data_IF_636489633281
#
_entry.id   IF_636489633281
#
_cell.length_a   1.000
_cell.length_b   1.000
_cell.length_c   1.000
_cell.angle_alpha   90.00
_cell.angle_beta   90.00
_cell.angle_gamma   90.00
#
_symmetry.space_group_name_H-M   'P 1'
#
loop_
_entity.id
_entity.type
_entity.pdbx_description
1 polymer ?
#
# COMPACT_ATOMS: atom_id res chain seq x y z
N UNK A 1 -10.36 -13.44 -16.52
CA UNK A 1 -9.23 -13.54 -15.23
C UNK A 1 -10.24 -12.97 -14.01
N UNK A 2 -11.43 -14.21 -13.65
CA UNK A 2 -12.76 -13.48 -13.09
C UNK A 2 -13.09 -14.59 -12.06
N UNK A 3 -12.21 -15.05 -11.28
CA UNK A 3 -12.52 -16.19 -9.99
C UNK A 3 -11.37 -16.00 -9.05
N UNK A 4 -10.44 -15.23 -9.03
CA UNK A 4 -9.56 -15.53 -8.17
C UNK A 4 -9.81 -14.09 -7.23
N UNK A 5 -9.82 -14.77 -6.26
CA UNK A 5 -10.06 -13.79 -4.84
C UNK A 5 -8.75 -13.14 -4.03
N UNK A 6 -8.63 -11.89 -3.72
CA UNK A 6 -7.75 -10.93 -4.10
C UNK A 6 -8.18 -10.11 -3.06
N UNK A 7 -6.70 -9.86 -1.65
CA UNK A 7 -6.74 -9.08 -0.77
C UNK A 7 -6.57 -7.79 -1.32
N UNK A 8 -7.00 -6.95 -0.20
CA UNK A 8 -6.51 -5.59 -0.23
C UNK A 8 -6.99 -4.77 1.23
N UNK A 9 -6.57 -3.57 1.71
CA UNK A 9 -6.39 -3.00 2.80
C UNK A 9 -7.85 -1.89 2.93
N UNK A 10 -8.53 -2.53 4.04
CA UNK A 10 -9.99 -1.82 4.38
C UNK A 10 -10.12 -0.16 3.82
N UNK A 11 -9.05 0.05 3.98
CA UNK A 11 -9.26 1.66 2.78
C UNK A 11 -9.60 1.49 1.61
N UNK A 12 -11.07 2.34 1.64
CA UNK A 12 -11.64 2.05 0.35
C UNK A 12 -10.64 2.79 -0.79
N UNK A 13 -9.88 3.51 -0.98
CA UNK A 13 -8.76 4.01 -2.22
C UNK A 13 -8.27 2.52 -3.35
N UNK A 14 -7.88 1.71 -2.48
CA UNK A 14 -7.29 0.60 -3.04
C UNK A 14 -8.18 -0.24 -3.51
N UNK A 15 -9.43 -0.78 -3.09
CA UNK A 15 -10.46 -1.64 -3.54
C UNK A 15 -11.29 -0.52 -4.37
N UNK A 16 -11.30 0.42 -4.65
CA UNK A 16 -11.74 1.61 -5.45
C UNK A 16 -11.50 1.40 -6.70
N UNK A 17 -10.17 1.68 -6.74
CA UNK A 17 -8.84 1.47 -7.73
C UNK A 17 -9.23 0.08 -8.37
N UNK A 18 -8.85 -1.10 -7.46
CA UNK A 18 -9.37 -2.46 -8.02
C UNK A 18 -10.52 -2.66 -8.38
N UNK A 19 -11.59 -2.77 -8.79
CA UNK A 19 -12.97 -2.64 -8.57
C UNK A 19 -13.51 -1.60 -10.08
N UNK A 20 -13.07 -0.41 -9.84
CA UNK A 20 -13.62 0.62 -10.86
C UNK A 20 -12.21 0.82 -11.74
N UNK A 21 -11.31 0.80 -11.83
CA UNK A 21 -9.90 1.15 -12.41
C UNK A 21 -9.61 -0.49 -13.46
N UNK A 22 -9.09 -1.48 -12.51
CA UNK A 22 -8.74 -2.68 -12.83
C UNK A 22 -10.02 -3.61 -13.19
N UNK A 23 -11.35 -3.74 -12.92
CA UNK A 23 -12.50 -3.86 -13.50
C UNK A 23 -12.49 -5.83 -12.38
N UNK A 24 -12.14 -5.94 -11.46
CA UNK A 24 -12.20 -6.54 -10.38
C UNK A 24 -13.44 -6.80 -10.18
N UNK A 25 -14.18 -7.94 -10.18
CA UNK A 25 -15.67 -8.35 -9.40
C UNK A 25 -15.59 -7.94 -7.67
N UNK A 26 -16.36 -7.42 -7.33
CA UNK A 26 -16.51 -6.66 -5.81
C UNK A 26 -16.51 -7.87 -5.29
N UNK A 27 -17.16 -8.96 -5.43
CA UNK A 27 -17.25 -10.36 -4.67
C UNK A 27 -15.56 -11.25 -4.77
N UNK A 28 -14.94 -10.78 -5.41
CA UNK A 28 -13.36 -11.60 -5.23
C UNK A 28 -12.53 -10.49 -4.25
N UNK A 29 -12.86 -8.99 -4.45
CA UNK A 29 -12.17 -8.31 -3.50
C UNK A 29 -12.03 -8.64 -1.67
N UNK A 30 -11.30 -8.81 -1.18
CA UNK A 30 -10.95 -9.39 -0.29
C UNK A 30 -10.48 -7.88 0.91
N UNK A 31 -11.56 -7.41 1.75
CA UNK A 31 -10.65 -5.79 2.58
C UNK A 31 -10.41 -6.93 3.79
N UNK A 32 -9.06 -6.64 4.18
CA UNK A 32 -8.79 -7.22 5.25
C UNK A 32 -8.18 -6.21 6.24
N UNK A 33 -8.83 -6.27 7.47
CA UNK A 33 -8.75 -4.92 8.36
C UNK A 33 -7.46 -4.56 9.36
N UNK A 34 -6.50 -6.20 9.48
CA UNK A 34 -5.91 -6.30 10.55
C UNK A 34 -4.53 -7.02 9.32
N UNK A 35 -3.14 -6.37 9.06
CA UNK A 35 -2.16 -6.92 8.70
C UNK A 35 -1.65 -7.90 8.54
N UNK A 36 -1.87 -8.32 9.94
CA UNK A 36 -1.70 -9.79 10.31
C UNK A 36 -2.52 -10.73 9.56
N UNK A 37 -3.56 -10.62 9.26
CA UNK A 37 -4.36 -12.15 8.93
C UNK A 37 -4.10 -11.74 7.16
N UNK A 38 -3.60 -11.27 6.45
CA UNK A 38 -3.00 -11.52 5.34
C UNK A 38 -1.83 -12.83 4.84
N UNK A 39 -1.15 -13.28 6.18
CA UNK A 39 -0.41 -14.08 6.06
C UNK A 39 -1.18 -15.74 6.08
N UNK A 40 -2.39 -15.84 7.42
CA UNK A 40 -3.00 -16.37 7.35
C UNK A 40 -4.09 -16.35 6.08
N UNK A 41 -4.71 -15.39 5.33
CA UNK A 41 -5.46 -15.85 4.39
C UNK A 41 -5.17 -16.30 2.94
N UNK A 42 -3.63 -15.92 2.83
CA UNK A 42 -2.49 -16.40 1.65
C UNK A 42 -2.43 -18.46 2.08
N UNK A 43 -2.00 -18.33 3.56
CA UNK A 43 -1.80 -19.74 4.05
C UNK A 43 -2.81 -21.10 3.68
N UNK A 44 -4.13 -20.36 3.81
CA UNK A 44 -5.67 -20.66 3.64
C UNK A 44 -5.52 -20.79 2.33
N UNK A 45 -4.87 -20.09 1.33
CA UNK A 45 -5.74 -19.92 -0.41
C UNK A 45 -6.85 -19.09 -0.53
N UNK A 46 -7.34 -18.39 0.87
CA UNK A 46 -8.76 -17.66 0.79
C UNK A 46 -8.24 -16.48 -0.16
N UNK A 47 -7.03 -15.60 -0.42
CA UNK A 47 -6.67 -15.24 -1.14
C UNK A 47 -5.55 -15.70 -2.31
N UNK A 48 -5.39 -15.43 -3.22
CA UNK A 48 -4.35 -15.42 -4.52
C UNK A 48 -3.35 -14.21 -3.91
N UNK A 49 -3.39 -12.95 -3.73
CA UNK A 49 -2.41 -11.76 -3.86
C UNK A 49 -3.24 -11.03 -3.31
N UNK A 50 -2.46 -10.07 -2.76
CA UNK A 50 -2.52 -8.91 -1.67
C UNK A 50 -2.22 -7.59 -2.61
N UNK A 51 -2.77 -6.72 -3.08
CA UNK A 51 -2.84 -5.04 -3.05
C UNK A 51 -2.16 -4.50 -1.92
N UNK A 52 -1.21 -4.08 -2.22
CA UNK A 52 -0.75 -2.41 -1.09
C UNK A 52 -0.33 -1.55 -1.76
N UNK A 53 -0.44 -0.18 -1.00
CA UNK A 53 0.71 0.55 -1.18
C UNK A 53 2.50 0.09 -1.40
N UNK A 54 2.80 1.00 -1.72
CA UNK A 54 4.69 0.19 -1.94
C UNK A 54 5.74 1.07 -0.06
N UNK A 55 4.85 1.71 0.41
CA UNK A 55 5.61 2.05 1.85
C UNK A 55 5.02 0.68 2.65
N UNK A 56 3.75 0.74 2.48
CA UNK A 56 3.31 -0.59 3.39
C UNK A 56 3.56 -2.06 2.86
N UNK A 57 3.95 -2.33 1.69
CA UNK A 57 4.66 -3.43 1.04
C UNK A 57 5.80 -3.54 1.46
N UNK A 58 6.55 -2.62 1.69
CA UNK A 58 8.41 -2.71 2.62
C UNK A 58 8.22 -3.26 3.44
N UNK A 59 7.10 -2.79 4.80
CA UNK A 59 7.28 -2.94 5.96
C UNK A 59 6.48 -4.12 6.00
N UNK A 60 5.53 -4.78 5.55
CA UNK A 60 5.06 -5.88 5.21
C UNK A 60 6.12 -7.07 5.05
N UNK A 61 6.71 -7.14 3.83
CA UNK A 61 7.90 -7.90 3.59
C UNK A 61 8.98 -8.34 4.41
N UNK A 62 9.50 -6.93 5.01
CA UNK A 62 10.20 -6.92 5.94
C UNK A 62 9.87 -7.84 7.35
N UNK A 63 8.75 -7.42 8.16
CA UNK A 63 8.25 -7.76 8.93
C UNK A 63 8.25 -9.35 8.74
N UNK A 64 7.72 -9.66 7.67
CA UNK A 64 7.40 -11.11 7.03
C UNK A 64 8.72 -12.18 6.87
N UNK A 65 9.88 -11.44 6.85
CA UNK A 65 10.99 -11.98 6.07
C UNK A 65 11.09 -13.65 6.19
N UNK A 66 11.03 -13.89 6.82
CA UNK A 66 11.41 -15.90 7.64
C UNK A 66 9.43 -16.30 7.52
N UNK A 67 8.79 -15.72 7.29
CA UNK A 67 7.50 -16.33 6.52
C UNK A 67 7.28 -16.44 5.48
N UNK A 68 7.75 -18.09 4.97
CA UNK A 68 7.43 -18.38 3.64
C UNK A 68 6.57 -18.15 2.55
N UNK A 69 5.27 -17.56 3.33
CA UNK A 69 4.23 -17.42 2.25
C UNK A 69 3.84 -15.67 2.42
N UNK A 70 4.71 -15.05 3.34
CA UNK A 70 4.58 -13.38 3.31
C UNK A 70 5.66 -13.43 2.11
N UNK A 71 6.59 -14.16 2.22
CA UNK A 71 8.17 -14.30 0.97
C UNK A 71 7.34 -14.81 -0.47
N UNK A 72 6.19 -15.53 -0.74
CA UNK A 72 6.20 -16.24 -1.82
C UNK A 72 4.59 -15.64 -2.58
N UNK A 73 4.40 -14.79 -1.85
CA UNK A 73 3.26 -13.52 -1.75
C UNK A 73 3.18 -12.86 -3.15
N UNK A 74 2.60 -13.21 -4.12
CA UNK A 74 2.61 -12.34 -5.43
C UNK A 74 2.26 -10.69 -5.55
N UNK A 75 3.13 -10.22 -4.21
CA UNK A 75 2.25 -8.53 -3.84
C UNK A 75 2.55 -7.95 -5.24
N UNK A 76 0.98 -7.74 -6.18
CA UNK A 76 1.64 -6.84 -7.04
C UNK A 76 1.37 -5.58 -6.85
N UNK A 77 2.54 -5.06 -7.06
CA UNK A 77 2.55 -3.89 -7.17
C UNK A 77 1.35 -2.87 -7.61
N UNK A 78 0.24 -2.22 -6.66
CA UNK A 78 -0.09 -1.27 -7.55
C UNK A 78 0.41 -0.12 -6.88
N UNK A 79 1.08 0.26 -8.25
CA UNK A 79 1.80 1.81 -8.20
C UNK A 79 1.09 2.81 -8.29
N UNK A 80 0.72 3.09 -7.53
CA UNK A 80 -0.22 4.53 -6.36
C UNK A 80 1.27 4.97 -5.95
N UNK A 81 1.71 6.06 -6.96
CA UNK A 81 2.53 7.05 -6.11
C UNK A 81 1.92 8.01 -5.11
N UNK A 82 1.13 7.60 -3.90
CA UNK A 82 0.38 7.93 -3.71
C UNK A 82 1.88 8.67 -2.55
N UNK A 83 1.92 10.25 -2.80
CA UNK A 83 2.35 11.11 -0.97
C UNK A 83 1.65 11.34 -0.87
N UNK A 84 1.99 10.57 0.56
CA UNK A 84 0.74 10.72 2.23
C UNK A 84 0.90 12.39 2.55
N UNK A 85 -0.01 13.33 1.72
CA UNK A 85 0.34 14.53 1.54
C UNK A 85 -0.80 15.21 2.79
N UNK A 86 -0.71 16.09 3.56
CA UNK A 86 -1.44 16.31 4.55
C UNK A 86 -2.45 17.72 3.71
N UNK A 87 -3.46 17.21 3.57
CA UNK A 87 -4.34 18.73 2.72
C UNK A 87 -4.39 19.72 2.66
N UNK A 88 -3.90 20.22 2.29
CA UNK A 88 -4.37 21.92 2.62
C UNK A 88 -5.04 22.59 1.73
N UNK A 89 -5.90 23.50 2.34
CA UNK A 89 -7.22 24.17 1.76
C UNK A 89 -6.28 24.52 0.20
N UNK A 90 -7.07 24.91 -1.04
CA UNK A 90 -6.84 25.09 -2.12
C UNK A 90 -6.01 26.73 -1.98
N UNK A 91 -5.23 26.86 -2.53
CA UNK A 91 -4.76 28.77 -2.37
C UNK A 91 -3.67 28.84 -0.86
N UNK A 92 -3.72 27.50 0.12
CA UNK A 92 -2.92 28.23 1.15
C UNK A 92 -1.25 28.33 0.92
N UNK A 93 -0.98 29.30 1.87
CA UNK A 93 0.33 29.92 1.20
C UNK A 93 1.39 28.96 2.07
N UNK A 94 1.02 28.19 3.09
CA UNK A 94 1.80 27.47 3.70
C UNK A 94 2.13 25.90 2.80
N UNK A 95 1.68 25.95 2.08
CA UNK A 95 1.91 24.81 0.38
C UNK A 95 3.46 24.92 0.20
N UNK A 96 3.62 26.02 -0.10
CA UNK A 96 4.91 26.39 -0.97
C UNK A 96 6.22 26.44 0.18
N UNK A 97 5.79 26.95 1.74
CA UNK A 97 6.75 26.48 2.82
C UNK A 97 7.16 24.83 2.85
N UNK A 98 6.07 23.88 3.27
CA UNK A 98 6.05 22.52 3.30
C UNK A 98 6.67 22.02 2.46
N UNK A 99 6.43 22.37 0.86
CA UNK A 99 7.47 21.97 -0.93
C UNK A 99 8.71 21.84 -0.31
N UNK A 100 9.17 23.51 0.14
CA UNK A 100 10.69 23.72 0.14
C UNK A 100 10.90 23.30 1.47
N UNK A 101 10.38 22.62 2.50
CA UNK A 101 10.84 21.63 3.49
C UNK A 101 11.35 20.35 2.75
N UNK A 102 10.27 19.67 2.49
CA UNK A 102 9.92 18.36 1.59
C UNK A 102 11.78 18.40 0.32
N UNK A 103 11.10 19.35 -0.06
CA UNK A 103 12.41 19.19 -1.11
C UNK A 103 13.88 19.29 -0.72
N UNK A 104 14.22 19.79 0.32
CA UNK A 104 15.39 20.45 1.14
C UNK A 104 15.79 19.09 2.31
N UNK A 105 14.77 18.25 2.78
CA UNK A 105 14.89 17.02 3.54
C UNK A 105 15.22 15.54 2.28
N UNK A 106 14.57 16.20 1.41
CA UNK A 106 14.71 15.36 0.20
C UNK A 106 15.90 15.24 -0.52
N UNK A 107 16.84 16.58 -0.45
CA UNK A 107 17.85 16.70 -1.26
C UNK A 107 19.04 16.05 -0.16
N UNK A 108 19.05 16.98 1.04
CA UNK A 108 20.03 16.66 2.42
C UNK A 108 20.50 14.80 2.60
N UNK A 109 19.11 14.25 2.12
CA UNK A 109 19.03 12.41 2.53
C UNK A 109 18.75 12.45 4.00
N UNK A 110 18.10 13.73 4.23
CA UNK A 110 17.74 12.99 5.89
C UNK A 110 16.21 12.30 5.81
N UNK A 111 15.35 12.89 4.59
CA UNK A 111 14.45 11.39 4.25
C UNK A 111 15.35 9.85 4.09
N UNK A 112 15.84 9.97 3.69
CA UNK A 112 16.41 8.70 3.24
C UNK A 112 16.89 7.68 4.67
N UNK A 113 17.42 8.68 5.61
CA UNK A 113 17.68 8.06 7.23
C UNK A 113 16.58 7.79 7.62
N UNK A 114 15.56 8.94 7.81
CA UNK A 114 14.27 8.88 8.20
C UNK A 114 13.06 7.37 8.21
N UNK A 115 13.35 7.07 6.77
CA UNK A 115 13.06 5.73 5.90
C UNK A 115 13.37 4.93 7.06
N UNK A 116 15.11 4.95 7.28
CA UNK A 116 15.42 3.50 7.54
C UNK A 116 15.56 3.20 8.64
N UNK A 117 15.55 4.83 9.83
CA UNK A 117 15.65 4.74 11.24
C UNK A 117 14.09 3.55 12.19
#
# INVERSE_FOLDING_TARGET
MNDLRVGCDADWFVRNYLEKVLKFKADNIISVDIEDKYTTLLEEKQISVVFMELPYQKVFTNRNYNNPVGRRSLIRRVLLNLVPCRSFRKGSPIVADVLKAILKVSEDGTLQRLEKD
#
